data_IF_058952303164
#
_entry.id   IF_058952303164
#
_cell.length_a   1.000
_cell.length_b   1.000
_cell.length_c   1.000
_cell.angle_alpha   90.00
_cell.angle_beta   90.00
_cell.angle_gamma   90.00
#
_symmetry.space_group_name_H-M   'P 1'
#
loop_
_entity.id
_entity.type
_entity.pdbx_description
1 polymer ?
#
# COMPACT_ATOMS: atom_id res chain seq x y z
N UNK A 1 -2.58 -27.60 7.66
CA UNK A 1 -1.96 -26.71 7.13
C UNK A 1 -0.85 -26.40 8.08
N UNK A 2 0.37 -26.49 7.36
CA UNK A 2 1.50 -26.04 8.82
C UNK A 2 1.18 -24.16 8.91
N UNK A 3 0.92 -24.16 10.44
CA UNK A 3 0.92 -22.77 10.66
C UNK A 3 2.48 -21.89 11.45
N UNK A 4 3.12 -21.95 9.66
CA UNK A 4 4.45 -21.65 10.12
C UNK A 4 4.35 -19.58 10.10
N UNK A 5 3.61 -19.28 9.77
CA UNK A 5 3.44 -17.78 9.39
C UNK A 5 2.74 -16.47 10.27
N UNK A 6 1.90 -17.35 11.23
CA UNK A 6 1.27 -16.33 12.21
C UNK A 6 1.80 -15.87 13.20
N UNK A 7 3.31 -15.22 13.49
CA UNK A 7 3.73 -14.93 14.11
C UNK A 7 4.15 -13.66 13.91
N UNK A 8 3.51 -12.22 13.73
CA UNK A 8 3.64 -11.10 13.86
C UNK A 8 2.64 -10.67 15.12
N UNK A 9 3.05 -9.68 16.28
CA UNK A 9 2.32 -8.71 17.25
C UNK A 9 0.83 -9.77 17.45
N UNK A 10 1.24 -10.32 18.50
CA UNK A 10 0.03 -10.82 19.21
C UNK A 10 -1.15 -10.02 19.67
N UNK A 11 -2.16 -9.54 19.16
CA UNK A 11 -3.36 -8.59 19.32
C UNK A 11 -4.16 -9.44 19.67
N UNK A 12 -5.11 -9.15 20.72
CA UNK A 12 -6.54 -9.23 21.12
C UNK A 12 -7.18 -8.14 21.99
N UNK A 13 -8.54 -8.31 21.15
CA UNK A 13 -9.60 -7.44 21.46
C UNK A 13 -10.49 -8.26 22.51
N UNK A 14 -10.71 -7.39 23.28
CA UNK A 14 -11.58 -7.78 24.52
C UNK A 14 -13.22 -6.93 24.54
N UNK A 15 -14.15 -7.92 24.18
CA UNK A 15 -15.41 -7.40 24.50
C UNK A 15 -15.80 -7.35 26.08
N UNK A 16 -15.93 -5.65 26.71
CA UNK A 16 -16.48 -5.88 28.01
C UNK A 16 -17.88 -5.14 28.54
N UNK A 17 -18.30 -6.38 28.49
CA UNK A 17 -20.52 -5.77 28.32
C UNK A 17 -20.44 -4.77 29.71
N UNK A 18 -20.53 -3.83 29.49
CA UNK A 18 -21.21 -2.75 29.73
C UNK A 18 -22.38 -1.54 29.34
N UNK A 19 -23.69 -1.55 30.75
CA UNK A 19 -24.98 -1.10 29.85
C UNK A 19 -24.73 0.56 30.01
N UNK A 20 -25.25 0.98 29.24
CA UNK A 20 -26.33 0.89 27.58
C UNK A 20 -25.68 0.16 26.41
N UNK A 21 -24.09 0.72 26.70
CA UNK A 21 -23.14 0.13 25.27
C UNK A 21 -22.17 -0.94 25.62
N UNK A 22 -21.65 -1.79 25.13
CA UNK A 22 -20.48 -2.45 24.88
C UNK A 22 -19.22 -1.47 25.03
N UNK A 23 -18.07 -1.97 26.24
CA UNK A 23 -17.06 -1.21 26.06
C UNK A 23 -15.76 -2.32 25.29
N UNK A 24 -14.86 -2.26 24.74
CA UNK A 24 -14.07 -3.10 24.12
C UNK A 24 -12.63 -2.04 24.56
N UNK A 25 -12.06 -3.22 24.99
CA UNK A 25 -10.34 -2.86 24.80
C UNK A 25 -9.78 -3.99 24.06
N UNK A 26 -8.50 -2.92 23.31
CA UNK A 26 -7.39 -3.83 22.85
C UNK A 26 -5.94 -3.65 22.91
N UNK A 27 -5.83 -5.09 23.09
CA UNK A 27 -4.43 -5.41 23.68
C UNK A 27 -3.58 -5.70 22.60
N UNK A 28 -2.21 -4.82 22.54
CA UNK A 28 -1.69 -5.00 21.50
C UNK A 28 0.45 -5.85 22.17
N UNK A 29 0.16 -6.73 22.03
CA UNK A 29 1.52 -7.21 22.87
C UNK A 29 2.86 -6.84 22.36
N UNK A 30 3.34 -6.11 22.73
CA UNK A 30 4.82 -6.05 22.59
C UNK A 30 5.56 -6.96 22.85
N UNK A 31 6.69 -7.71 21.69
CA UNK A 31 7.14 -9.19 22.14
C UNK A 31 8.68 -8.50 22.22
N UNK A 32 9.13 -8.51 23.25
CA UNK A 32 10.32 -7.39 23.43
C UNK A 32 11.36 -8.76 22.76
N UNK A 33 11.07 -9.89 23.10
CA UNK A 33 11.92 -10.86 22.34
C UNK A 33 12.24 -10.91 20.88
N UNK A 34 11.41 -9.90 19.76
CA UNK A 34 11.75 -9.73 18.45
C UNK A 34 12.74 -9.26 17.67
N UNK A 35 13.78 -10.03 17.06
CA UNK A 35 15.08 -10.00 16.30
C UNK A 35 14.50 -9.04 15.13
N UNK A 36 13.74 -8.19 15.48
CA UNK A 36 12.75 -7.19 14.13
C UNK A 36 13.54 -6.06 14.28
N UNK A 37 13.85 -4.71 13.03
CA UNK A 37 14.06 -3.95 13.04
C UNK A 37 12.71 -3.15 13.83
N UNK A 38 12.98 -1.80 14.38
CA UNK A 38 11.73 -0.62 14.84
C UNK A 38 10.95 -0.98 14.37
N UNK A 39 10.59 -0.19 13.31
CA UNK A 39 9.79 0.13 12.42
C UNK A 39 9.14 -0.98 11.26
N UNK A 40 9.18 -2.14 11.25
CA UNK A 40 8.96 -3.36 11.13
C UNK A 40 7.90 -3.73 12.10
N UNK A 41 8.51 -3.85 13.63
CA UNK A 41 7.29 -4.16 14.77
C UNK A 41 6.33 -2.79 14.68
N UNK A 42 6.88 -1.21 14.47
CA UNK A 42 5.50 -0.32 14.33
C UNK A 42 4.49 -0.77 13.27
N UNK A 43 4.99 -0.49 12.23
CA UNK A 43 3.75 -1.72 11.08
C UNK A 43 3.23 -2.53 10.97
N UNK A 44 3.61 -3.52 12.05
CA UNK A 44 3.06 -4.57 12.50
C UNK A 44 1.93 -4.37 13.52
N UNK A 45 2.39 -3.45 14.60
CA UNK A 45 1.36 -3.66 15.77
C UNK A 45 0.32 -2.34 14.59
N UNK A 46 0.49 -1.46 14.03
CA UNK A 46 -1.13 -0.52 13.19
C UNK A 46 -1.42 -1.58 12.25
N UNK A 47 -0.90 -2.36 12.11
CA UNK A 47 -1.45 -3.59 11.20
C UNK A 47 -2.66 -4.44 12.15
N UNK A 48 -2.22 -5.16 13.56
CA UNK A 48 -2.83 -5.51 14.54
C UNK A 48 -3.97 -4.37 14.83
N UNK A 49 -3.49 -3.22 14.89
CA UNK A 49 -4.53 -2.89 15.59
C UNK A 49 -6.24 -2.29 14.81
N UNK A 50 -5.73 -2.10 13.28
CA UNK A 50 -6.47 -1.82 11.98
C UNK A 50 -6.94 -3.15 12.34
N UNK A 51 -6.79 -4.21 12.38
CA UNK A 51 -7.57 -5.74 12.41
C UNK A 51 -8.35 -5.68 13.55
N UNK A 52 -8.11 -5.40 14.89
CA UNK A 52 -8.52 -5.47 16.47
C UNK A 52 -9.85 -4.61 15.95
N UNK A 53 -9.54 -3.26 15.44
CA UNK A 53 -10.97 -2.85 15.18
C UNK A 53 -11.83 -3.39 14.22
N UNK A 54 -11.12 -3.84 13.34
CA UNK A 54 -12.57 -4.49 12.08
C UNK A 54 -13.17 -5.67 12.91
N UNK A 55 -13.22 -6.33 13.94
CA UNK A 55 -13.43 -7.58 14.77
C UNK A 55 -14.39 -6.71 15.67
N UNK A 56 -13.87 -5.21 16.09
CA UNK A 56 -14.64 -4.56 16.83
C UNK A 56 -16.17 -3.97 16.34
N UNK A 57 -16.24 -3.71 15.13
CA UNK A 57 -16.98 -2.66 13.68
C UNK A 57 -17.66 -3.85 13.64
N UNK A 58 -17.18 -4.84 12.49
CA UNK A 58 -17.76 -5.77 11.62
C UNK A 58 -18.94 -6.98 12.59
N UNK A 59 -17.83 -7.29 13.68
CA UNK A 59 -18.26 -8.56 14.37
C UNK A 59 -18.75 -8.56 15.97
N UNK A 60 -19.11 -6.96 16.22
CA UNK A 60 -19.59 -6.78 17.89
C UNK A 60 -20.41 -7.55 18.58
N UNK A 61 -21.48 -8.35 17.36
CA UNK A 61 -22.77 -9.19 18.01
C UNK A 61 -22.03 -10.72 17.66
N UNK A 62 -20.49 -10.98 17.61
CA UNK A 62 -20.15 -11.98 18.52
C UNK A 62 -19.77 -11.92 19.37
N UNK A 63 -19.45 -13.30 19.99
CA UNK A 63 -18.72 -13.30 21.15
C UNK A 63 -17.45 -14.39 21.08
N UNK A 64 -16.57 -13.03 20.62
CA UNK A 64 -15.20 -13.83 20.59
C UNK A 64 -14.58 -14.69 21.43
N UNK A 65 -15.31 -14.42 23.09
CA UNK A 65 -14.24 -14.56 24.08
C UNK A 65 -14.92 -16.46 24.46
N UNK A 66 -16.01 -16.72 23.27
CA UNK A 66 -16.46 -18.44 23.74
C UNK A 66 -16.37 -18.89 22.71
N UNK A 67 -16.33 -18.48 21.56
CA UNK A 67 -16.28 -19.37 19.89
C UNK A 67 -14.67 -20.18 19.78
N UNK A 68 -14.12 -20.37 20.73
CA UNK A 68 -13.21 -21.26 21.02
C UNK A 68 -13.22 -22.46 21.37
N UNK A 69 -14.96 -22.91 21.87
CA UNK A 69 -15.33 -24.36 22.15
C UNK A 69 -15.86 -24.93 21.66
N UNK A 70 -15.91 -24.54 20.41
CA UNK A 70 -16.70 -25.88 18.86
C UNK A 70 -16.41 -25.88 18.57
N UNK A 71 -16.72 -27.35 17.30
CA UNK A 71 -15.93 -27.58 15.88
C UNK A 71 -16.16 -26.78 14.69
N UNK A 72 -17.68 -26.44 14.88
CA UNK A 72 -18.54 -25.99 13.68
C UNK A 72 -18.03 -24.38 13.86
N UNK A 73 -17.01 -23.84 15.40
CA UNK A 73 -16.87 -22.16 15.47
C UNK A 73 -15.67 -22.21 14.45
N UNK A 74 -14.34 -23.42 14.09
CA UNK A 74 -13.49 -22.65 13.44
C UNK A 74 -13.41 -22.29 11.94
N UNK A 75 -14.72 -22.75 11.15
CA UNK A 75 -14.86 -22.16 9.93
C UNK A 75 -15.36 -20.80 10.09
N UNK A 76 -16.61 -20.42 10.96
CA UNK A 76 -16.83 -19.05 11.08
C UNK A 76 -15.63 -17.90 11.77
N UNK A 77 -14.81 -18.18 12.88
CA UNK A 77 -14.04 -17.65 12.88
C UNK A 77 -12.80 -17.55 11.88
N UNK A 78 -12.33 -18.59 11.34
CA UNK A 78 -11.31 -18.38 9.78
C UNK A 78 -12.24 -17.37 9.37
N UNK A 79 -13.24 -17.40 8.77
CA UNK A 79 -14.39 -15.86 7.76
C UNK A 79 -14.15 -14.66 8.73
N UNK A 80 -14.60 -14.78 10.08
CA UNK A 80 -14.19 -13.49 10.48
C UNK A 80 -12.70 -13.12 10.60
N UNK A 81 -11.87 -13.71 10.48
CA UNK A 81 -10.29 -13.34 10.25
C UNK A 81 -9.97 -13.09 9.21
N UNK A 82 -10.45 -13.83 8.01
CA UNK A 82 -10.44 -13.10 6.57
C UNK A 82 -10.91 -11.59 6.45
N UNK A 83 -12.14 -11.61 6.99
CA UNK A 83 -13.12 -10.16 6.86
C UNK A 83 -12.25 -9.09 7.37
N UNK A 84 -11.56 -9.64 8.68
CA UNK A 84 -11.26 -8.81 9.61
C UNK A 84 -9.50 -8.14 8.91
N UNK A 85 -9.21 -8.86 8.08
CA UNK A 85 -8.22 -8.85 7.66
C UNK A 85 -8.05 -8.17 5.95
N UNK A 86 -9.35 -8.30 5.71
CA UNK A 86 -9.81 -7.22 4.24
C UNK A 86 -10.21 -5.86 4.53
N UNK A 87 -10.78 -5.90 6.00
CA UNK A 87 -11.02 -4.73 6.47
C UNK A 87 -9.81 -3.76 6.73
N UNK A 88 -8.78 -4.42 7.55
CA UNK A 88 -7.83 -3.68 8.13
C UNK A 88 -6.67 -3.45 6.52
N UNK A 89 -6.77 -4.21 5.71
CA UNK A 89 -6.26 -4.20 4.17
C UNK A 89 -6.22 -2.53 3.63
N UNK A 90 -7.93 -1.99 3.40
CA UNK A 90 -8.77 -1.51 3.18
C UNK A 90 -8.54 0.05 3.91
N UNK A 91 -8.97 -0.47 5.36
CA UNK A 91 -8.46 1.22 6.26
C UNK A 91 -7.09 2.05 5.96
N UNK A 92 -6.21 0.65 6.24
CA UNK A 92 -4.76 0.98 5.92
C UNK A 92 -4.38 2.05 4.23
N UNK A 93 -4.54 1.13 3.63
CA UNK A 93 -5.02 1.20 1.90
C UNK A 93 -5.51 1.32 1.12
N UNK A 94 -6.88 2.56 1.48
CA UNK A 94 -7.82 2.73 0.56
C UNK A 94 -7.68 2.76 -1.11
N UNK A 95 -8.81 2.21 -1.55
CA UNK A 95 -8.78 2.18 -2.96
C UNK A 95 -8.35 3.64 -3.44
N UNK A 96 -9.39 4.25 -2.97
CA UNK A 96 -9.16 6.54 -3.61
C UNK A 96 -7.57 6.72 -3.42
N UNK A 97 -6.90 5.96 -2.33
CA UNK A 97 -5.86 6.68 -2.60
C UNK A 97 -4.52 6.07 -3.50
N UNK A 98 -4.96 5.37 -4.08
CA UNK A 98 -4.14 4.87 -5.33
C UNK A 98 -4.32 5.81 -6.52
N UNK A 99 -3.60 6.76 -7.08
CA UNK A 99 -3.39 8.10 -7.60
C UNK A 99 -2.59 7.52 -8.97
N UNK A 100 -1.50 7.15 -9.23
CA UNK A 100 -0.33 6.85 -9.74
C UNK A 100 -0.23 5.40 -9.73
N UNK A 101 0.31 5.17 -11.18
CA UNK A 101 0.81 4.52 -11.36
C UNK A 101 2.12 3.33 -10.77
N UNK A 102 2.64 4.30 -10.09
CA UNK A 102 3.69 4.09 -9.03
C UNK A 102 3.56 3.58 -7.80
N UNK A 103 1.66 3.83 -7.89
CA UNK A 103 1.15 3.06 -6.81
C UNK A 103 0.71 1.54 -6.59
N UNK A 104 1.18 1.29 -7.98
CA UNK A 104 1.02 -0.62 -8.00
C UNK A 104 2.52 -1.43 -8.05
N UNK A 105 3.26 -0.57 -7.08
CA UNK A 105 4.84 -1.32 -7.06
C UNK A 105 4.52 -1.73 -5.28
N UNK A 106 4.90 -2.86 -5.01
CA UNK A 106 5.02 -3.54 -3.78
C UNK A 106 6.09 -2.15 -2.65
N UNK A 107 7.11 -1.50 -3.43
CA UNK A 107 7.66 -0.19 -2.74
C UNK A 107 6.81 0.56 -2.38
N UNK A 108 6.59 1.56 -3.41
CA UNK A 108 5.90 2.70 -3.20
C UNK A 108 4.33 2.28 -2.23
N UNK A 109 3.82 1.41 -2.60
CA UNK A 109 3.07 0.80 -1.75
C UNK A 109 3.60 1.13 0.49
N UNK A 110 5.02 0.45 0.01
CA UNK A 110 5.09 0.48 1.29
C UNK A 110 5.68 1.46 1.92
N UNK A 111 6.31 2.59 1.38
CA UNK A 111 6.66 3.50 1.54
C UNK A 111 5.39 4.59 1.47
N UNK A 112 4.26 4.33 1.07
CA UNK A 112 3.57 5.47 0.71
C UNK A 112 2.27 5.20 2.32
N UNK A 113 1.78 4.15 2.16
CA UNK A 113 1.24 3.65 3.45
C UNK A 113 2.00 3.35 4.88
N UNK A 114 2.65 3.16 4.90
CA UNK A 114 3.71 3.20 5.95
C UNK A 114 3.31 1.40 6.54
N UNK A 115 3.25 0.11 5.48
CA UNK A 115 2.93 -1.05 5.98
C UNK A 115 4.13 -2.12 5.56
N UNK A 116 3.90 -3.46 6.31
CA UNK A 116 4.35 -4.48 6.04
C UNK A 116 4.58 -5.00 4.35
N UNK A 117 5.79 -5.56 3.63
CA UNK A 117 6.06 -5.21 2.15
C UNK A 117 4.64 -6.51 1.73
N UNK A 118 4.58 -7.80 3.07
CA UNK A 118 3.87 -8.58 2.52
C UNK A 118 2.17 -8.19 3.06
N UNK A 119 1.92 -6.66 3.13
CA UNK A 119 0.55 -6.19 3.22
C UNK A 119 0.47 -5.76 1.98
N UNK A 120 1.29 -5.11 1.66
CA UNK A 120 1.39 -4.45 -0.10
C UNK A 120 1.16 -5.52 -0.99
N UNK A 121 2.00 -6.40 -1.27
CA UNK A 121 1.50 -7.31 -1.81
C UNK A 121 0.32 -7.58 -1.96
N UNK A 122 -0.40 -8.48 -0.97
CA UNK A 122 -1.32 -8.89 -0.67
C UNK A 122 -2.42 -7.51 -1.08
N UNK A 123 -2.38 -6.74 -0.66
CA UNK A 123 -2.96 -5.13 -0.98
C UNK A 123 -3.17 -5.18 -2.73
N UNK A 124 -1.83 -5.20 -3.43
CA UNK A 124 -1.83 -5.07 -4.89
C UNK A 124 -2.46 -6.03 -5.78
N UNK A 125 -2.24 -7.58 -5.14
CA UNK A 125 -3.46 -8.29 -5.77
C UNK A 125 -4.54 -8.79 -5.30
N UNK A 126 -4.92 -7.83 -4.33
CA UNK A 126 -6.52 -7.28 -3.97
C UNK A 126 -6.60 -6.02 -4.65
N UNK A 127 -6.59 -5.18 -5.21
CA UNK A 127 -6.57 -4.41 -5.49
C UNK A 127 -7.59 -4.10 -6.76
N UNK A 128 -8.81 -3.90 -6.10
CA UNK A 128 -9.76 -2.85 -7.10
C UNK A 128 -9.76 -2.87 -8.67
N UNK A 129 -10.41 -3.60 -9.69
CA UNK A 129 -9.72 -4.34 -11.24
C UNK A 129 -9.96 -2.71 -11.86
N UNK A 130 -11.55 -1.65 -11.32
CA UNK A 130 -11.04 -0.47 -12.41
C UNK A 130 -10.33 0.52 -11.83
N UNK A 131 -9.83 0.22 -10.39
CA UNK A 131 -8.56 1.02 -9.74
C UNK A 131 -7.66 0.82 -10.89
N UNK A 132 -7.01 -0.36 -10.99
CA UNK A 132 -5.83 -1.21 -11.74
C UNK A 132 -5.86 -0.56 -13.13
N UNK A 133 -7.19 -0.49 -14.11
CA UNK A 133 -7.19 -0.71 -15.15
C UNK A 133 -7.01 1.17 -15.33
N UNK A 134 -8.14 2.23 -14.47
CA UNK A 134 -7.57 3.68 -14.53
C UNK A 134 -6.17 3.39 -14.51
N UNK A 135 -5.29 3.45 -13.50
CA UNK A 135 -3.73 3.84 -13.22
C UNK A 135 -3.07 3.28 -14.81
N UNK A 136 -3.32 2.00 -15.62
CA UNK A 136 -2.81 1.52 -16.44
C UNK A 136 -3.29 1.90 -17.98
N UNK A 137 -4.11 2.39 -18.00
CA UNK A 137 -4.62 3.26 -19.14
C UNK A 137 -4.39 4.64 -19.19
N UNK A 138 -4.29 5.24 -18.17
CA UNK A 138 -3.45 6.76 -18.20
C UNK A 138 -2.07 6.42 -19.05
N UNK A 139 -1.37 5.63 -18.70
CA UNK A 139 0.06 4.99 -19.07
C UNK A 139 0.37 4.89 -20.25
N UNK A 140 -0.99 3.95 -20.97
CA UNK A 140 -1.20 3.43 -22.51
C UNK A 140 -1.15 4.63 -23.16
N UNK A 141 -1.78 5.66 -22.59
CA UNK A 141 -2.77 6.53 -23.38
C UNK A 141 -1.39 7.75 -23.64
N UNK A 142 -0.60 7.90 -22.74
CA UNK A 142 0.42 8.53 -22.51
C UNK A 142 1.53 7.69 -23.46
N UNK A 143 2.08 6.61 -23.82
CA UNK A 143 2.85 6.07 -24.64
C UNK A 143 2.37 5.76 -26.09
N UNK A 144 1.04 6.38 -26.15
CA UNK A 144 0.38 5.85 -27.59
C UNK A 144 0.62 3.98 -27.87
N UNK A 145 0.94 3.59 -26.72
CA UNK A 145 0.09 2.06 -27.24
C UNK A 145 -0.92 1.47 -27.64
N UNK A 146 -0.67 1.16 -29.02
CA UNK A 146 -2.52 0.84 -29.44
C UNK A 146 -2.78 -0.50 -28.67
N UNK A 147 -4.20 -0.26 -28.75
CA UNK A 147 -4.91 -1.09 -27.98
C UNK A 147 -5.50 -2.33 -28.31
N UNK A 148 -4.32 -3.35 -29.17
CA UNK A 148 -4.88 -4.04 -30.26
C UNK A 148 -4.19 -5.58 -29.40
N UNK A 149 -5.46 -5.90 -28.24
CA UNK A 149 -5.05 -7.15 -27.60
C UNK A 149 -4.18 -6.74 -26.08
N UNK A 150 -5.31 -5.92 -25.31
CA UNK A 150 -5.17 -6.41 -23.43
C UNK A 150 -5.54 -7.03 -23.17
N UNK A 151 -4.81 -8.26 -23.34
CA UNK A 151 -5.08 -9.37 -22.72
C UNK A 151 -5.59 -9.54 -21.38
N UNK A 152 -6.39 -9.78 -19.82
CA UNK A 152 -6.96 -9.87 -19.02
C UNK A 152 -5.85 -10.34 -18.04
N UNK A 153 -4.75 -10.79 -18.92
CA UNK A 153 -3.68 -11.40 -17.77
C UNK A 153 -2.57 -10.52 -17.39
N UNK A 154 -2.50 -10.89 -16.35
CA UNK A 154 -1.34 -9.92 -15.34
C UNK A 154 -0.42 -9.58 -15.64
N UNK A 155 0.31 -8.03 -16.05
CA UNK A 155 1.54 -8.16 -16.71
C UNK A 155 2.35 -8.63 -16.34
N UNK A 156 3.14 -9.33 -17.16
CA UNK A 156 4.36 -10.25 -16.67
C UNK A 156 5.49 -9.04 -15.83
N UNK A 157 5.93 -9.86 -14.73
CA UNK A 157 6.97 -9.05 -14.00
C UNK A 157 7.96 -8.30 -14.70
N UNK A 158 8.37 -8.76 -15.99
CA UNK A 158 9.25 -8.08 -16.87
C UNK A 158 8.53 -6.64 -17.41
N UNK A 159 7.45 -6.59 -17.88
CA UNK A 159 6.91 -5.68 -18.38
C UNK A 159 6.59 -4.45 -17.69
N UNK A 160 6.19 -4.99 -16.32
CA UNK A 160 6.23 -4.13 -14.83
C UNK A 160 7.91 -3.51 -15.00
N UNK A 161 8.84 -4.05 -14.75
CA UNK A 161 10.12 -3.41 -15.19
C UNK A 161 10.68 -2.52 -15.80
N UNK A 162 10.22 -2.96 -17.31
CA UNK A 162 10.06 -2.51 -18.85
C UNK A 162 9.33 -0.65 -18.06
N UNK A 163 8.10 -0.76 -17.38
CA UNK A 163 7.34 0.18 -17.05
C UNK A 163 8.10 0.97 -15.65
N UNK A 164 9.20 0.09 -14.85
CA UNK A 164 9.17 0.79 -13.54
C UNK A 164 10.82 1.51 -14.62
N UNK A 165 11.38 1.26 -15.36
CA UNK A 165 12.37 2.27 -16.10
C UNK A 165 11.82 2.87 -16.66
N UNK A 166 10.45 2.90 -17.47
CA UNK A 166 10.19 3.80 -18.81
C UNK A 166 9.44 5.01 -17.68
N UNK A 167 8.79 4.61 -16.24
CA UNK A 167 8.69 5.90 -15.11
C UNK A 167 9.79 6.28 -14.37
N UNK A 168 10.73 5.64 -14.74
CA UNK A 168 12.56 6.46 -13.97
C UNK A 168 12.93 7.15 -14.82
N UNK A 169 12.65 6.65 -16.40
CA UNK A 169 13.66 7.40 -17.33
C UNK A 169 12.64 8.48 -18.12
N UNK A 170 11.12 8.60 -17.11
CA UNK A 170 10.23 9.96 -17.14
C UNK A 170 10.65 11.08 -15.47
N UNK A 171 12.00 10.69 -15.20
CA UNK A 171 13.13 11.81 -14.95
C UNK A 171 14.31 11.51 -15.82
N UNK A 172 13.97 11.28 -17.52
CA UNK A 172 14.57 12.23 -18.31
C UNK A 172 13.56 13.40 -18.84
N UNK A 173 13.59 13.91 -17.84
CA UNK A 173 13.99 15.97 -17.90
C UNK A 173 15.25 15.90 -18.70
N UNK A 174 15.53 16.45 -20.04
CA UNK A 174 16.58 16.66 -20.85
C UNK A 174 17.60 17.31 -19.71
N UNK A 175 18.61 15.98 -19.21
CA UNK A 175 19.37 17.26 -18.31
C UNK A 175 20.02 18.06 -18.75
N UNK A 176 19.70 19.38 -19.43
CA UNK A 176 20.46 20.23 -19.47
C UNK A 176 21.80 20.48 -18.45
N UNK A 177 23.09 20.84 -19.03
CA UNK A 177 24.04 21.66 -18.14
C UNK A 177 24.06 23.39 -18.41
N UNK A 178 24.30 24.18 -17.35
CA UNK A 178 24.07 25.27 -17.32
C UNK A 178 25.53 25.92 -18.37
N UNK A 179 25.48 26.82 -19.07
CA UNK A 179 26.27 27.10 -20.47
C UNK A 179 27.22 28.08 -19.52
N UNK A 180 27.09 28.47 -18.50
CA UNK A 180 28.04 29.08 -17.18
C UNK A 180 29.03 28.04 -16.35
N UNK A 181 28.49 27.41 -16.11
CA UNK A 181 29.31 26.69 -14.87
C UNK A 181 28.89 25.28 -14.99
N UNK A 182 28.40 24.61 -16.27
CA UNK A 182 28.27 23.36 -16.08
C UNK A 182 27.04 22.24 -15.04
N UNK A 183 26.89 23.21 -14.17
CA UNK A 183 26.28 22.54 -13.36
C UNK A 183 24.38 22.38 -13.85
N UNK A 184 23.83 20.96 -13.06
CA UNK A 184 22.60 20.61 -13.34
C UNK A 184 21.41 21.75 -13.71
N UNK A 185 20.70 22.04 -14.36
CA UNK A 185 19.61 23.26 -14.61
C UNK A 185 18.80 22.22 -14.42
N UNK A 186 17.42 22.53 -12.96
CA UNK A 186 16.10 22.23 -13.13
C UNK A 186 15.04 23.02 -13.89
N UNK A 187 13.68 22.14 -14.53
CA UNK A 187 13.14 22.26 -15.39
C UNK A 187 11.75 23.07 -14.04
N UNK A 188 11.27 24.30 -14.97
CA UNK A 188 9.69 25.02 -13.69
C UNK A 188 9.27 25.21 -15.30
N UNK A 189 8.13 25.70 -14.97
CA UNK A 189 7.19 26.26 -15.71
C UNK A 189 7.16 26.95 -16.96
N UNK A 190 8.12 27.42 -16.82
CA UNK A 190 8.50 28.71 -18.07
C UNK A 190 10.26 28.98 -18.19
N UNK A 191 11.11 27.76 -17.94
CA UNK A 191 12.55 27.92 -18.12
C UNK A 191 13.26 26.96 -17.45
N UNK A 192 14.06 26.82 -17.37
CA UNK A 192 15.66 26.06 -16.73
C UNK A 192 16.21 27.20 -16.32
N UNK A 193 16.91 26.57 -15.05
CA UNK A 193 17.39 27.30 -13.66
C UNK A 193 18.59 26.67 -13.03
N UNK A 194 19.56 27.09 -13.20
CA UNK A 194 20.80 26.41 -13.02
C UNK A 194 21.05 26.69 -11.32
N UNK A 195 21.11 25.69 -10.41
CA UNK A 195 21.26 25.79 -8.59
C UNK A 195 22.64 26.57 -8.43
N UNK A 196 23.71 26.66 -9.23
CA UNK A 196 24.92 26.94 -8.50
C UNK A 196 25.26 28.66 -8.71
N UNK A 197 24.66 29.35 -10.11
CA UNK A 197 25.00 30.21 -10.63
C UNK A 197 23.84 31.21 -10.80
N UNK A 198 22.73 30.18 -10.95
CA UNK A 198 21.25 31.46 -10.59
C UNK A 198 20.70 31.95 -11.94
N UNK A 199 21.52 30.84 -13.41
CA UNK A 199 21.62 31.42 -14.38
C UNK A 199 20.17 30.73 -14.95
N UNK A 200 18.83 31.38 -15.67
CA UNK A 200 17.67 31.19 -16.19
C UNK A 200 17.37 31.24 -17.84
N UNK A 201 16.84 30.06 -18.02
CA UNK A 201 16.84 29.67 -19.79
C UNK A 201 15.48 29.50 -19.86
N UNK A 202 14.79 30.64 -20.48
CA UNK A 202 13.36 30.64 -20.76
C UNK A 202 13.23 29.64 -22.31
N UNK A 203 12.21 28.77 -22.00
CA UNK A 203 11.51 28.10 -23.33
C UNK A 203 10.87 28.67 -23.91
N UNK A 204 11.94 29.19 -25.74
CA UNK A 204 11.35 29.65 -26.69
C UNK A 204 9.83 29.06 -27.22
N UNK A 205 8.83 29.71 -26.90
CA UNK A 205 7.72 29.58 -27.32
C UNK A 205 7.73 30.33 -29.00
N UNK A 206 7.83 29.02 -29.93
CA UNK A 206 7.57 29.05 -31.25
C UNK A 206 6.32 29.06 -31.45
#
# INVERSE_FOLDING_TARGET
MAYGDCRGAAGMAYKIPHKPQNRYSIFISDKPNLSFPEDTIYRRDRWTLAHEIAHIKMHAHYDWATTRSRPNDDEINNKLEVEANWFASRLLMPDYAFTSVLDLTPAAVVAKFDVNRSAAEKRLKNLDFKVRNRLTEEVALFFHWKHEELRDEPMPDNEIFMMEVAAATEVDEEVRFCSKCQGIMMRDMFGHICFICGQYEFLHTE
#
